data_IF_226933900819
#
_entry.id   IF_226933900819
#
_cell.length_a   1.000
_cell.length_b   1.000
_cell.length_c   1.000
_cell.angle_alpha   90.00
_cell.angle_beta   90.00
_cell.angle_gamma   90.00
#
_symmetry.space_group_name_H-M   'P 1'
#
loop_
_entity.id
_entity.type
_entity.pdbx_description
1 polymer ?
#
# COMPACT_ATOMS: atom_id res chain seq x y z
N UNK A 1 20.78 3.74 -4.91
CA UNK A 1 18.93 3.13 -4.59
C UNK A 1 19.16 4.49 -3.31
N UNK A 2 19.24 5.49 -4.00
CA UNK A 2 18.83 6.67 -3.48
C UNK A 2 18.31 7.97 -4.18
N UNK A 3 17.96 7.13 -5.89
CA UNK A 3 18.18 8.09 -6.57
C UNK A 3 16.90 8.97 -6.70
N UNK A 4 15.58 8.70 -5.74
CA UNK A 4 14.54 8.93 -5.55
C UNK A 4 14.96 10.19 -4.26
N UNK A 5 15.46 10.27 -3.09
CA UNK A 5 15.85 11.15 -2.22
C UNK A 5 16.88 12.55 -3.20
N UNK A 6 17.69 11.69 -3.98
CA UNK A 6 18.21 12.94 -4.90
C UNK A 6 17.47 13.70 -5.99
N UNK A 7 16.51 13.18 -6.29
CA UNK A 7 16.08 13.94 -7.73
C UNK A 7 14.89 14.84 -6.47
N UNK A 8 14.03 14.45 -5.38
CA UNK A 8 13.41 15.49 -4.29
C UNK A 8 14.02 16.16 -3.91
N UNK A 9 15.47 16.38 -3.59
CA UNK A 9 16.29 17.18 -3.19
C UNK A 9 16.56 18.35 -4.33
N UNK A 10 16.66 17.61 -4.92
CA UNK A 10 17.01 18.68 -6.79
C UNK A 10 15.78 19.61 -6.98
N UNK A 11 14.79 19.28 -6.29
CA UNK A 11 13.17 20.14 -6.44
C UNK A 11 12.55 19.14 -7.58
N UNK A 12 12.68 18.45 -8.05
CA UNK A 12 12.12 17.67 -8.94
C UNK A 12 10.16 17.45 -7.90
N UNK A 13 9.07 17.38 -8.47
CA UNK A 13 7.76 16.78 -8.32
C UNK A 13 7.90 15.28 -8.17
N UNK A 14 7.05 15.10 -6.95
CA UNK A 14 7.01 13.63 -6.41
C UNK A 14 6.73 13.11 -7.88
N UNK A 15 5.01 13.19 -8.50
CA UNK A 15 5.18 12.96 -9.93
C UNK A 15 6.29 12.65 -10.90
N UNK A 16 6.82 13.59 -10.83
CA UNK A 16 8.30 13.76 -11.92
C UNK A 16 9.14 12.52 -11.58
N UNK A 17 9.72 12.48 -10.23
CA UNK A 17 10.92 11.88 -9.17
C UNK A 17 10.07 10.00 -9.59
N UNK A 18 9.19 10.07 -9.17
CA UNK A 18 8.43 8.52 -9.37
C UNK A 18 8.41 8.42 -10.91
N UNK A 19 8.27 8.85 -11.87
CA UNK A 19 7.77 8.59 -12.92
C UNK A 19 9.31 8.07 -13.52
N UNK A 20 10.30 9.21 -13.33
CA UNK A 20 11.77 8.77 -13.91
C UNK A 20 12.62 7.83 -13.51
N UNK A 21 12.12 7.80 -12.26
CA UNK A 21 13.05 6.36 -11.64
C UNK A 21 12.13 4.92 -11.67
N UNK A 22 11.00 5.12 -11.13
CA UNK A 22 10.14 4.08 -11.45
C UNK A 22 9.03 3.51 -12.31
N UNK A 23 8.91 4.67 -13.40
CA UNK A 23 8.15 4.35 -14.81
C UNK A 23 6.88 4.27 -14.25
N UNK A 24 6.04 4.91 -13.00
CA UNK A 24 4.75 5.55 -12.60
C UNK A 24 5.10 6.77 -11.85
N UNK A 25 3.31 7.49 -12.31
CA UNK A 25 3.49 8.18 -11.15
C UNK A 25 2.56 8.32 -9.41
N UNK A 26 1.92 8.98 -9.17
CA UNK A 26 1.44 8.59 -7.45
C UNK A 26 0.66 7.67 -7.53
N UNK A 27 -0.42 7.93 -9.18
CA UNK A 27 -1.78 6.85 -8.79
C UNK A 27 -1.17 5.75 -9.13
N UNK A 28 -0.04 5.60 -10.44
CA UNK A 28 0.40 4.35 -10.33
C UNK A 28 1.28 3.61 -9.33
N UNK A 29 1.40 3.85 -8.34
CA UNK A 29 1.88 3.57 -7.15
C UNK A 29 1.25 2.91 -6.10
N UNK A 30 -0.03 3.57 -5.97
CA UNK A 30 -1.26 3.20 -5.04
C UNK A 30 -1.76 2.22 -5.99
N UNK A 31 -1.97 2.10 -7.25
CA UNK A 31 -2.21 0.90 -7.80
C UNK A 31 -1.46 -0.42 -7.20
N UNK A 32 0.01 -0.44 -7.97
CA UNK A 32 0.93 -1.55 -7.31
C UNK A 32 0.58 -1.62 -5.73
N UNK A 33 0.75 -0.71 -5.24
CA UNK A 33 1.08 -1.23 -3.50
C UNK A 33 -0.42 -1.74 -3.32
N UNK A 34 -1.82 -1.66 -3.81
CA UNK A 34 -3.10 -2.07 -3.64
C UNK A 34 -2.76 -3.64 -3.99
N UNK A 35 -2.22 -3.85 -5.24
CA UNK A 35 -2.28 -5.29 -5.75
C UNK A 35 -1.71 -5.72 -4.75
N UNK A 36 -0.36 -4.81 -4.09
CA UNK A 36 0.86 -6.06 -3.45
C UNK A 36 -0.26 -6.25 -1.72
N UNK A 37 -0.33 -5.60 -1.78
CA UNK A 37 -1.44 -6.19 -0.16
C UNK A 37 -2.63 -6.84 -0.63
N UNK A 38 -3.23 -7.57 -1.80
CA UNK A 38 -4.55 -7.83 -2.32
C UNK A 38 -5.64 -6.78 -1.75
N UNK A 39 -5.42 -5.40 -2.25
CA UNK A 39 -6.46 -4.79 -1.43
C UNK A 39 -7.14 -4.63 -2.38
N UNK A 40 -8.90 -4.31 -2.62
CA UNK A 40 -9.91 -3.86 -3.51
C UNK A 40 -9.11 -3.07 -4.20
N UNK A 41 -9.26 -3.10 -5.61
CA UNK A 41 -8.62 -1.71 -6.50
C UNK A 41 -9.15 -0.51 -6.71
N UNK A 42 -9.14 0.07 -6.38
CA UNK A 42 -9.93 1.53 -6.82
C UNK A 42 -10.84 1.93 -7.94
N UNK A 43 -12.13 1.84 -7.68
CA UNK A 43 -13.33 2.27 -8.57
C UNK A 43 -12.35 3.37 -9.44
N UNK A 44 -12.42 3.43 -10.61
CA UNK A 44 -11.74 4.76 -11.35
C UNK A 44 -13.62 4.80 -11.95
N UNK A 45 -13.92 5.80 -11.12
CA UNK A 45 -15.28 6.58 -11.49
C UNK A 45 -15.50 7.77 -12.68
N UNK A 46 -15.79 6.79 -13.74
CA UNK A 46 -16.23 7.30 -14.76
C UNK A 46 -17.24 8.30 -14.75
N UNK A 47 -17.96 8.31 -13.76
CA UNK A 47 -19.23 9.04 -13.57
C UNK A 47 -19.18 10.57 -13.59
N UNK A 48 -19.61 11.44 -14.67
CA UNK A 48 -19.81 12.71 -14.77
C UNK A 48 -19.88 13.31 -13.12
N UNK A 49 -18.82 13.85 -13.05
CA UNK A 49 -19.24 14.83 -11.71
C UNK A 49 -20.35 15.31 -11.91
N UNK A 50 -21.43 15.55 -11.31
CA UNK A 50 -23.02 16.43 -11.86
C UNK A 50 -22.65 17.55 -11.71
N UNK A 51 -23.16 18.43 -13.23
CA UNK A 51 -22.79 19.96 -13.53
C UNK A 51 -23.50 20.64 -12.75
N UNK A 52 -23.27 21.48 -11.50
CA UNK A 52 -23.55 21.99 -11.18
C UNK A 52 -24.81 23.27 -12.00
N UNK A 53 -26.06 22.78 -11.32
CA UNK A 53 -27.27 23.64 -12.01
C UNK A 53 -27.32 24.84 -11.13
N UNK A 54 -27.03 25.82 -12.52
CA UNK A 54 -27.27 27.46 -12.01
C UNK A 54 -28.30 28.16 -10.95
N UNK A 55 -28.12 28.03 -9.77
CA UNK A 55 -29.55 28.84 -9.49
C UNK A 55 -29.68 30.31 -9.62
N UNK A 56 -30.94 30.25 -9.98
CA UNK A 56 -31.16 31.59 -10.44
C UNK A 56 -31.29 32.80 -8.92
N UNK A 57 -30.98 33.29 -8.71
CA UNK A 57 -30.36 34.17 -7.41
C UNK A 57 -31.32 35.59 -8.07
N UNK A 58 -32.58 35.24 -6.96
CA UNK A 58 -33.30 36.65 -7.16
C UNK A 58 -33.09 38.00 -6.64
N UNK A 59 -32.63 38.68 -7.89
CA UNK A 59 -32.71 40.17 -7.39
C UNK A 59 -33.51 40.67 -6.65
N UNK A 60 -33.14 41.26 -5.30
CA UNK A 60 -33.27 41.29 -4.27
C UNK A 60 -33.50 43.03 -4.49
N UNK A 61 -35.21 43.33 -4.74
CA UNK A 61 -35.28 45.20 -4.74
C UNK A 61 -34.62 45.59 -3.33
N UNK A 62 -34.14 46.87 -2.99
CA UNK A 62 -33.97 47.76 -1.89
C UNK A 62 -35.18 47.52 -1.00
N UNK A 63 -34.84 47.20 0.13
CA UNK A 63 -36.15 47.48 1.04
C UNK A 63 -35.69 48.69 1.22
N UNK A 64 -37.46 49.52 0.96
CA UNK A 64 -37.80 50.64 1.68
C UNK A 64 -38.51 50.43 2.43
N UNK A 65 -38.33 51.02 3.79
CA UNK A 65 -38.78 50.42 5.39
C UNK A 65 -40.48 50.44 5.64
N UNK A 66 -40.44 48.71 5.40
CA UNK A 66 -41.73 48.78 6.85
C UNK A 66 -41.31 46.95 7.21
N UNK A 67 -41.75 46.68 8.00
CA UNK A 67 -41.70 46.05 9.24
C UNK A 67 -41.50 44.12 8.12
N UNK A 68 -40.62 43.20 8.48
CA UNK A 68 -39.99 41.88 8.01
C UNK A 68 -40.80 41.53 9.06
N UNK A 69 -42.09 40.26 8.91
CA UNK A 69 -42.29 39.16 9.57
C UNK A 69 -41.28 37.89 9.44
N UNK A 70 -40.37 37.38 9.64
CA UNK A 70 -39.71 36.55 9.96
C UNK A 70 -40.83 34.86 10.00
N UNK A 71 -40.56 33.98 8.56
CA UNK A 71 -41.48 32.91 8.50
C UNK A 71 -40.12 32.38 8.71
N UNK A 72 -39.69 31.45 9.89
CA UNK A 72 -38.73 30.40 9.58
C UNK A 72 -39.63 29.59 8.31
N UNK A 73 -38.31 29.06 7.64
CA UNK A 73 -38.41 28.21 6.79
C UNK A 73 -37.60 26.89 7.29
N UNK A 74 -38.65 25.04 7.17
CA UNK A 74 -37.50 24.44 7.29
C UNK A 74 -36.92 23.90 6.49
N UNK A 75 -35.22 23.78 7.10
CA UNK A 75 -34.45 23.11 6.79
C UNK A 75 -34.29 21.86 6.95
N UNK A 76 -34.37 20.92 5.67
CA UNK A 76 -34.48 19.58 5.59
C UNK A 76 -32.54 19.28 5.23
N UNK A 77 -32.05 19.00 6.54
CA UNK A 77 -30.69 18.27 6.30
C UNK A 77 -29.99 17.61 5.26
N UNK A 78 -29.84 16.87 4.49
CA UNK A 78 -29.82 15.72 3.60
C UNK A 78 -29.22 14.57 4.25
N UNK A 79 -29.69 14.09 5.16
CA UNK A 79 -28.75 13.01 5.73
C UNK A 79 -28.09 12.01 5.04
N UNK A 80 -26.54 11.96 5.04
CA UNK A 80 -25.96 11.04 4.23
C UNK A 80 -26.27 9.48 4.47
N UNK A 81 -26.71 8.74 3.83
CA UNK A 81 -27.20 7.55 3.89
C UNK A 81 -25.60 6.51 3.34
N UNK A 82 -24.97 5.90 4.35
CA UNK A 82 -23.91 5.16 4.34
C UNK A 82 -24.83 3.79 4.15
N UNK A 83 -24.74 3.21 2.69
CA UNK A 83 -24.93 2.16 2.33
C UNK A 83 -24.26 1.05 2.87
N UNK A 84 -24.01 0.34 4.31
CA UNK A 84 -23.49 -0.75 4.44
C UNK A 84 -23.51 -1.61 3.00
N UNK A 85 -21.97 -1.81 2.48
CA UNK A 85 -21.91 -3.09 1.76
C UNK A 85 -22.75 -4.31 2.52
N UNK A 86 -23.54 -4.71 1.22
CA UNK A 86 -23.70 -6.39 1.59
C UNK A 86 -22.99 -7.49 1.79
N UNK A 87 -23.19 -7.95 3.00
CA UNK A 87 -22.25 -9.25 3.62
C UNK A 87 -23.04 -10.30 2.54
N UNK A 88 -22.68 -10.48 1.83
CA UNK A 88 -22.71 -11.74 1.16
C UNK A 88 -21.82 -11.41 0.05
N UNK A 89 -20.55 -11.80 0.65
CA UNK A 89 -19.51 -12.53 0.28
C UNK A 89 -19.19 -13.86 1.04
N UNK A 90 -18.87 -14.91 0.04
CA UNK A 90 -18.68 -16.66 0.59
C UNK A 90 -17.58 -16.44 1.62
N UNK A 91 -17.48 -17.32 2.78
CA UNK A 91 -16.55 -17.45 3.46
C UNK A 91 -15.43 -17.90 2.85
N UNK A 92 -14.22 -17.54 3.36
CA UNK A 92 -12.40 -17.42 3.22
C UNK A 92 -12.07 -18.35 2.50
N UNK A 93 -11.07 -17.58 1.74
CA UNK A 93 -9.51 -18.05 1.28
C UNK A 93 -8.75 -17.54 1.86
N UNK A 94 -8.66 -17.62 3.27
CA UNK A 94 -7.64 -16.99 4.30
C UNK A 94 -6.29 -18.02 3.48
N UNK A 95 -5.97 -16.81 2.39
CA UNK A 95 -4.35 -17.42 1.83
C UNK A 95 -3.54 -16.77 2.37
N UNK A 96 -2.86 -17.44 4.32
CA UNK A 96 -2.03 -17.59 4.50
C UNK A 96 -0.58 -17.71 3.41
N UNK A 97 0.67 -17.40 3.92
CA UNK A 97 1.60 -18.02 3.28
C UNK A 97 1.71 -19.63 3.29
N UNK A 98 1.69 -20.12 1.93
CA UNK A 98 1.53 -21.95 1.79
C UNK A 98 2.32 -22.56 3.63
N UNK A 99 2.18 -22.74 4.69
CA UNK A 99 2.55 -23.14 5.28
C UNK A 99 3.60 -24.28 5.25
N UNK A 100 2.86 -25.42 4.23
CA UNK A 100 4.23 -26.16 3.67
C UNK A 100 5.10 -25.87 2.98
N UNK A 101 4.82 -24.50 2.10
CA UNK A 101 6.36 -24.47 1.84
C UNK A 101 7.29 -23.31 2.52
N UNK A 102 6.55 -22.86 3.59
CA UNK A 102 7.15 -22.38 5.00
C UNK A 102 8.19 -23.48 5.87
N UNK A 103 7.35 -24.50 5.81
CA UNK A 103 8.29 -24.80 6.67
C UNK A 103 9.04 -26.06 5.92
N UNK A 104 8.64 -26.38 4.95
CA UNK A 104 9.81 -26.81 3.85
C UNK A 104 11.18 -26.09 3.43
N UNK A 105 10.74 -24.65 3.58
CA UNK A 105 12.15 -23.85 3.10
C UNK A 105 12.42 -23.96 4.52
N UNK A 106 12.01 -23.65 5.71
CA UNK A 106 12.86 -24.08 6.87
C UNK A 106 13.18 -24.76 7.30
N UNK A 107 13.06 -25.99 6.94
CA UNK A 107 13.66 -27.75 7.10
C UNK A 107 14.82 -28.02 6.70
N UNK A 108 14.47 -27.21 4.82
CA UNK A 108 15.55 -26.93 4.18
C UNK A 108 16.91 -26.39 4.42
N UNK A 109 16.40 -25.29 4.61
CA UNK A 109 17.52 -24.07 5.55
C UNK A 109 18.47 -24.98 6.94
N UNK A 110 17.67 -25.37 7.53
CA UNK A 110 17.82 -26.11 9.04
C UNK A 110 18.83 -27.28 8.46
N UNK A 111 18.86 -28.20 7.53
CA UNK A 111 19.12 -29.14 6.95
C UNK A 111 21.10 -28.56 6.42
N UNK A 112 20.79 -27.83 5.07
CA UNK A 112 21.74 -26.85 4.72
C UNK A 112 23.08 -26.53 6.21
N UNK A 113 22.48 -25.76 7.01
CA UNK A 113 23.01 -25.67 7.89
C UNK A 113 23.84 -26.51 8.92
N UNK A 114 22.93 -27.47 8.96
CA UNK A 114 24.01 -28.82 9.58
C UNK A 114 24.81 -29.38 8.63
N UNK A 115 24.74 -29.40 7.59
CA UNK A 115 25.58 -30.12 6.77
C UNK A 115 26.67 -28.90 6.24
N UNK A 116 26.87 -28.09 6.39
CA UNK A 116 27.53 -26.95 6.38
C UNK A 116 28.66 -26.68 7.76
N UNK A 117 27.87 -26.59 8.58
CA UNK A 117 28.59 -27.24 10.29
C UNK A 117 29.42 -27.97 10.46
N UNK A 118 28.72 -29.29 9.84
CA UNK A 118 29.89 -30.87 9.94
C UNK A 118 30.95 -30.95 9.39
N UNK A 119 30.65 -30.15 7.78
CA UNK A 119 31.87 -30.15 7.05
C UNK A 119 32.79 -29.42 7.51
N UNK A 120 32.47 -28.09 7.78
CA UNK A 120 33.36 -26.90 8.71
C UNK A 120 34.08 -27.59 9.60
N UNK A 121 33.55 -28.27 10.35
CA UNK A 121 34.32 -29.41 12.06
C UNK A 121 35.15 -30.32 11.38
N UNK A 122 34.55 -30.85 10.39
CA UNK A 122 35.46 -31.98 9.83
C UNK A 122 36.71 -31.50 9.20
N UNK A 123 36.32 -30.77 8.27
CA UNK A 123 37.91 -30.02 7.55
C UNK A 123 38.86 -28.85 8.92
N UNK A 124 37.87 -28.83 10.20
CA UNK A 124 39.15 -28.17 10.83
C UNK A 124 40.12 -29.26 11.49
N UNK A 125 39.28 -30.50 11.82
CA UNK A 125 39.43 -31.43 12.89
C UNK A 125 40.79 -32.47 11.73
N UNK A 126 40.46 -32.06 10.52
CA UNK A 126 41.11 -32.84 9.56
C UNK A 126 42.72 -32.26 9.59
N UNK A 127 42.54 -30.47 9.19
CA UNK A 127 43.56 -29.70 9.53
C UNK A 127 44.33 -29.80 10.58
N UNK A 128 43.98 -30.07 12.30
CA UNK A 128 44.55 -29.72 13.28
C UNK A 128 45.37 -31.31 13.21
N UNK A 129 44.33 -32.13 12.65
CA UNK A 129 45.20 -33.91 12.16
C UNK A 129 46.70 -33.92 11.67
N UNK A 130 46.47 -33.01 10.64
CA UNK A 130 47.71 -32.91 9.73
C UNK A 130 48.43 -32.13 10.04
N UNK A 131 48.59 -31.11 11.09
CA UNK A 131 49.46 -30.03 12.06
C UNK A 131 50.50 -31.01 12.63
N UNK A 132 49.59 -32.03 13.35
CA UNK A 132 50.15 -32.70 14.27
C UNK A 132 51.00 -33.81 13.84
N UNK A 133 51.09 -34.28 12.79
CA UNK A 133 52.32 -35.36 11.54
C UNK A 133 52.73 -34.68 11.26
N UNK A 134 52.67 -33.31 11.12
CA UNK A 134 53.90 -32.42 10.42
C UNK A 134 55.19 -32.23 10.85
N UNK A 135 54.82 -31.91 12.31
CA UNK A 135 55.76 -31.34 13.34
C UNK A 135 56.76 -32.43 13.98
N UNK A 136 56.71 -33.40 13.60
CA UNK A 136 58.10 -34.65 14.15
C UNK A 136 58.81 -34.68 13.06
N UNK A 137 59.52 -33.45 12.44
CA UNK A 137 60.53 -33.61 11.94
C UNK A 137 61.72 -32.08 12.19
#
# INVERSE_FOLDING_TARGET
MNDLLLALRDGATVDDALQQIYGFNVEGLEVEWRAAIQARPMAVSALPTAQPTPTFVPTIVPVGGDSFAATPTPFVVPTSSFSTPDASAPPTSSQGPPLLLTLALLGFCCLLLLIIGVVFIGIVVRSQNQKKKGGEQ
#
